data_IF_300764517352
#
_entry.id   IF_300764517352
#
_cell.length_a   1.000
_cell.length_b   1.000
_cell.length_c   1.000
_cell.angle_alpha   90.00
_cell.angle_beta   90.00
_cell.angle_gamma   90.00
#
_symmetry.space_group_name_H-M   'P 1'
#
loop_
_entity.id
_entity.type
_entity.pdbx_description
1 polymer ?
#
# COMPACT_ATOMS: atom_id res chain seq x y z
N UNK A 1 -73.13 15.06 -26.83
CA UNK A 1 -72.08 14.02 -27.05
C UNK A 1 -70.65 14.36 -27.21
N UNK A 2 -69.86 13.80 -25.70
CA UNK A 2 -68.89 14.18 -25.44
C UNK A 2 -68.09 13.60 -26.21
N UNK A 3 -66.88 14.44 -26.80
CA UNK A 3 -65.97 14.25 -28.06
C UNK A 3 -64.60 12.95 -27.35
N UNK A 4 -64.91 11.95 -26.72
CA UNK A 4 -63.65 10.97 -26.34
C UNK A 4 -62.80 10.64 -27.25
N UNK A 5 -62.38 11.27 -27.96
CA UNK A 5 -61.24 10.67 -29.12
C UNK A 5 -60.24 11.69 -29.19
N UNK A 6 -60.05 12.82 -28.12
CA UNK A 6 -58.86 13.79 -28.13
C UNK A 6 -58.01 13.24 -27.02
N UNK A 7 -58.52 12.52 -26.08
CA UNK A 7 -58.27 11.91 -24.58
C UNK A 7 -57.39 10.73 -24.96
N UNK A 8 -57.39 9.92 -26.18
CA UNK A 8 -56.74 8.54 -26.18
C UNK A 8 -55.25 8.89 -26.84
N UNK A 9 -55.28 10.06 -27.75
CA UNK A 9 -53.92 10.19 -28.41
C UNK A 9 -53.27 10.87 -27.60
N UNK A 10 -53.59 11.92 -26.79
CA UNK A 10 -52.80 12.61 -25.72
C UNK A 10 -52.00 11.55 -25.07
N UNK A 11 -52.53 10.42 -23.91
CA UNK A 11 -52.11 9.52 -23.24
C UNK A 11 -50.63 8.58 -24.14
N UNK A 12 -51.33 8.47 -25.32
CA UNK A 12 -50.22 7.26 -25.91
C UNK A 12 -49.20 8.46 -26.74
N UNK A 13 -48.75 9.28 -26.23
CA UNK A 13 -48.12 10.41 -27.22
C UNK A 13 -47.02 10.17 -25.98
N UNK A 14 -48.01 10.53 -24.52
CA UNK A 14 -47.04 10.18 -23.60
C UNK A 14 -46.26 9.16 -23.12
N UNK A 15 -47.20 8.23 -23.10
CA UNK A 15 -46.05 7.11 -23.38
C UNK A 15 -45.10 6.61 -23.88
N UNK A 16 -45.26 7.05 -24.94
CA UNK A 16 -44.05 6.25 -26.01
C UNK A 16 -42.57 7.63 -26.25
N UNK A 17 -42.99 8.68 -25.13
CA UNK A 17 -41.78 9.91 -25.25
C UNK A 17 -40.86 9.01 -24.02
N UNK A 18 -41.83 8.43 -22.63
CA UNK A 18 -40.98 8.13 -21.62
C UNK A 18 -40.21 7.12 -21.71
N UNK A 19 -40.89 5.80 -22.41
CA UNK A 19 -39.14 4.98 -22.79
C UNK A 19 -38.94 5.30 -23.95
N UNK A 20 -38.68 5.93 -24.84
CA UNK A 20 -37.50 6.99 -25.46
C UNK A 20 -36.50 7.71 -24.43
N UNK A 21 -37.10 8.47 -23.57
CA UNK A 21 -36.27 9.13 -22.46
C UNK A 21 -35.15 7.73 -21.78
N UNK A 22 -36.26 6.44 -21.03
CA UNK A 22 -35.79 5.23 -20.57
C UNK A 22 -34.49 4.52 -20.94
N UNK A 23 -34.66 4.66 -22.55
CA UNK A 23 -33.64 3.60 -23.61
C UNK A 23 -32.57 4.65 -23.73
N UNK A 24 -32.73 6.06 -23.73
CA UNK A 24 -31.37 6.82 -23.99
C UNK A 24 -30.51 6.74 -22.86
N UNK A 25 -31.44 6.50 -21.47
CA UNK A 25 -30.57 6.33 -20.02
C UNK A 25 -29.22 5.09 -20.09
N UNK A 26 -30.20 4.55 -20.76
CA UNK A 26 -29.31 2.88 -20.72
C UNK A 26 -28.18 2.48 -21.51
N UNK A 27 -28.36 3.37 -22.96
CA UNK A 27 -27.13 3.46 -23.68
C UNK A 27 -25.51 4.60 -23.30
N UNK A 28 -26.00 4.68 -22.44
CA UNK A 28 -24.56 5.67 -21.90
C UNK A 28 -23.73 5.05 -20.83
N UNK A 29 -24.10 4.09 -20.68
CA UNK A 29 -23.87 3.29 -19.73
C UNK A 29 -22.39 2.06 -20.07
N UNK A 30 -22.51 1.97 -21.38
CA UNK A 30 -21.13 1.48 -22.34
C UNK A 30 -19.95 1.96 -22.17
N UNK A 31 -19.74 1.46 -21.02
CA UNK A 31 -17.94 2.02 -21.41
C UNK A 31 -17.55 1.54 -22.59
N UNK A 32 -15.97 3.15 -22.95
CA UNK A 32 -15.69 1.86 -24.42
C UNK A 32 -14.97 0.93 -24.16
N UNK A 33 -15.24 -0.14 -24.84
CA UNK A 33 -14.58 -1.42 -24.76
C UNK A 33 -12.92 -1.56 -24.92
N UNK A 34 -12.54 -0.27 -25.94
CA UNK A 34 -11.23 -0.19 -26.04
C UNK A 34 -10.32 0.61 -24.84
N UNK A 35 -10.90 0.85 -24.06
CA UNK A 35 -10.29 1.80 -22.33
C UNK A 35 -11.01 1.15 -21.41
N UNK A 36 -10.02 0.41 -20.76
CA UNK A 36 -9.78 -0.29 -19.60
C UNK A 36 -8.88 1.14 -18.25
N UNK A 37 -9.44 1.15 -17.45
CA UNK A 37 -9.29 1.52 -16.23
C UNK A 37 -8.82 0.83 -15.36
N UNK A 38 -7.66 0.93 -14.98
CA UNK A 38 -6.45 0.34 -13.79
C UNK A 38 -6.17 0.84 -12.90
N UNK A 39 -6.66 0.99 -11.99
CA UNK A 39 -6.31 1.07 -10.26
C UNK A 39 -5.22 0.81 -9.62
N UNK A 40 -4.29 1.50 -9.17
CA UNK A 40 -3.02 1.26 -8.08
C UNK A 40 -2.59 1.97 -7.35
N UNK A 41 -1.46 1.34 -7.00
CA UNK A 41 -0.56 2.18 -6.23
C UNK A 41 0.89 1.93 -6.52
N UNK A 42 2.28 2.58 -6.38
CA UNK A 42 2.84 2.87 -6.56
C UNK A 42 4.23 3.24 -5.35
N UNK A 43 4.01 3.74 -4.44
CA UNK A 43 4.54 4.30 -3.93
C UNK A 43 3.89 4.02 -2.13
N UNK A 44 4.47 3.08 -1.93
CA UNK A 44 4.17 2.15 -0.59
C UNK A 44 5.42 1.82 0.15
N UNK A 45 5.57 2.13 1.39
CA UNK A 45 7.11 1.82 2.26
C UNK A 45 6.06 0.82 3.57
N UNK A 46 6.55 -0.12 3.80
CA UNK A 46 6.04 -0.93 4.59
C UNK A 46 7.50 -1.18 5.82
N UNK A 47 7.36 -1.66 6.88
CA UNK A 47 7.99 -2.12 8.01
C UNK A 47 9.53 -2.08 7.68
N UNK A 48 9.73 -2.34 6.46
CA UNK A 48 11.25 -2.58 6.19
C UNK A 48 12.05 -1.66 5.14
N UNK A 49 10.83 -0.30 5.17
CA UNK A 49 11.51 1.15 4.67
C UNK A 49 12.13 1.72 5.68
N UNK A 50 12.95 2.60 6.01
CA UNK A 50 13.58 3.11 7.18
C UNK A 50 12.86 3.81 7.83
N UNK A 51 12.25 4.57 7.04
CA UNK A 51 10.74 6.13 7.23
C UNK A 51 10.08 5.24 7.78
N UNK A 52 8.75 4.37 7.30
CA UNK A 52 8.19 3.78 7.34
C UNK A 52 8.39 3.20 9.03
N UNK A 53 9.17 2.84 9.19
CA UNK A 53 9.59 1.60 10.57
C UNK A 53 10.22 2.71 11.60
N UNK A 54 10.39 4.36 11.49
CA UNK A 54 10.82 4.76 12.19
C UNK A 54 9.55 6.02 12.51
N UNK A 55 8.33 5.63 11.62
CA UNK A 55 7.56 6.30 11.90
C UNK A 55 6.12 5.65 12.53
N UNK A 56 6.54 4.32 12.98
CA UNK A 56 5.53 3.77 13.58
C UNK A 56 5.01 2.42 12.64
N UNK A 57 5.40 1.99 12.00
CA UNK A 57 5.17 0.99 11.18
C UNK A 57 6.21 -0.23 11.51
N UNK A 58 5.87 -0.64 12.64
CA UNK A 58 6.60 -1.76 13.00
C UNK A 58 6.41 -3.33 12.63
N UNK A 59 4.92 -3.57 11.95
CA UNK A 59 4.19 -4.59 12.11
C UNK A 59 4.21 -4.90 10.35
N UNK A 60 3.68 -4.17 9.78
CA UNK A 60 3.37 -4.21 8.25
C UNK A 60 4.78 -4.54 7.07
N UNK A 61 4.39 -6.09 6.84
CA UNK A 61 5.76 -5.77 5.78
C UNK A 61 5.28 -5.85 4.39
N UNK A 62 6.10 -6.31 3.51
CA UNK A 62 5.79 -6.02 1.84
C UNK A 62 4.55 -7.04 1.75
N UNK A 63 4.52 -8.47 2.08
CA UNK A 63 3.67 -9.59 2.50
C UNK A 63 2.62 -8.95 2.56
N UNK A 64 2.50 -8.26 4.01
CA UNK A 64 0.99 -7.43 4.33
C UNK A 64 0.29 -6.69 3.20
N UNK A 65 1.44 -5.80 2.63
CA UNK A 65 1.05 -4.72 1.66
C UNK A 65 0.18 -5.32 0.71
N UNK A 66 0.57 -6.32 -0.19
CA UNK A 66 0.52 -6.90 -1.28
C UNK A 66 -0.75 -7.60 -0.67
N UNK A 67 -1.73 -8.15 0.22
CA UNK A 67 -2.43 -8.73 0.59
C UNK A 67 -3.13 -7.79 1.01
N UNK A 68 -3.16 -6.66 1.39
CA UNK A 68 -3.70 -5.62 1.55
C UNK A 68 -4.26 -4.67 -0.10
N UNK A 69 -3.70 -4.64 -0.82
CA UNK A 69 -3.73 -4.70 -2.24
C UNK A 69 -5.00 -5.79 -2.86
N UNK A 70 -4.72 -6.95 -2.50
CA UNK A 70 -5.57 -7.87 -2.80
C UNK A 70 -6.85 -7.84 -2.52
N UNK A 71 -7.14 -7.09 -1.25
CA UNK A 71 -8.46 -6.83 -0.66
C UNK A 71 -8.24 -7.75 0.16
N UNK A 72 -7.39 -8.69 0.86
CA UNK A 72 -7.33 -9.16 1.97
C UNK A 72 -7.57 -8.41 3.40
N UNK A 73 -8.06 -8.40 4.56
CA UNK A 73 -7.58 -7.83 5.99
C UNK A 73 -6.16 -7.90 6.03
N UNK A 74 -5.70 -7.14 6.96
CA UNK A 74 -4.44 -7.05 7.67
C UNK A 74 -4.52 -6.27 8.75
N UNK A 75 -3.22 -6.68 9.86
CA UNK A 75 -3.28 -5.55 10.72
C UNK A 75 -2.83 -4.59 11.07
N UNK A 76 -3.65 -3.17 11.24
CA UNK A 76 -2.85 -1.86 11.21
C UNK A 76 -1.54 -1.86 12.23
N UNK A 77 -0.80 -1.00 12.43
CA UNK A 77 0.24 -0.83 13.61
C UNK A 77 -0.75 -0.29 14.95
N UNK A 78 -1.36 0.10 14.43
CA UNK A 78 -2.28 0.21 15.43
C UNK A 78 -2.74 -1.00 16.47
N UNK A 79 -3.26 -2.01 15.58
CA UNK A 79 -3.78 -2.97 16.26
C UNK A 79 -5.30 -3.50 16.01
N UNK A 80 -5.40 -2.73 15.18
CA UNK A 80 -7.14 -2.84 14.38
C UNK A 80 -7.13 -3.65 13.61
N UNK A 81 -8.07 -4.10 12.61
CA UNK A 81 -7.65 -4.33 11.32
C UNK A 81 -8.36 -3.83 10.10
N UNK A 82 -7.68 -3.45 8.98
CA UNK A 82 -7.86 -2.99 8.17
C UNK A 82 -8.11 -3.86 6.79
N UNK A 83 -9.01 -2.90 5.85
CA UNK A 83 -9.20 -3.61 4.30
C UNK A 83 -9.94 -2.50 3.73
N UNK A 84 -9.43 -2.95 2.19
CA UNK A 84 -10.13 -2.35 1.12
C UNK A 84 -11.25 -3.10 0.67
N UNK A 85 -12.60 -2.16 0.30
CA UNK A 85 -13.50 -3.05 -0.62
C UNK A 85 -13.38 -3.42 -1.86
N UNK A 86 -12.66 -2.95 -2.62
CA UNK A 86 -11.78 -3.07 -4.19
C UNK A 86 -10.84 -3.82 -4.27
N UNK A 87 -9.92 -4.06 -4.44
CA UNK A 87 -8.68 -5.11 -4.54
C UNK A 87 -8.09 -3.87 -5.89
N UNK A 88 -6.95 -3.40 -5.75
CA UNK A 88 -6.25 -2.95 -6.25
C UNK A 88 -5.97 -3.99 -8.09
N UNK A 89 -5.71 -3.07 -8.78
CA UNK A 89 -5.34 -3.57 -10.52
C UNK A 89 -4.01 -4.15 -10.73
N UNK A 90 -2.91 -3.20 -10.06
CA UNK A 90 -1.41 -3.42 -9.63
C UNK A 90 -1.24 -2.56 -8.09
N UNK A 91 0.14 -3.06 -7.57
CA UNK A 91 0.97 -2.37 -6.73
C UNK A 91 2.33 -2.64 -6.81
N UNK A 92 3.05 -1.52 -6.57
CA UNK A 92 4.31 -1.26 -6.25
C UNK A 92 4.80 -1.29 -4.85
N UNK A 93 5.31 -2.29 -4.09
CA UNK A 93 5.81 -1.59 -2.82
C UNK A 93 7.63 -1.22 -2.97
N UNK A 94 7.68 0.00 -2.67
CA UNK A 94 8.82 0.94 -3.11
C UNK A 94 9.32 1.13 -1.73
N UNK A 95 10.16 0.34 -0.99
CA UNK A 95 10.87 0.61 0.35
C UNK A 95 11.89 1.43 -0.15
N UNK A 96 12.46 1.98 0.90
CA UNK A 96 13.96 2.54 0.46
C UNK A 96 14.95 1.38 0.28
N UNK A 97 15.94 1.33 -0.60
CA UNK A 97 16.77 0.41 -1.05
C UNK A 97 17.84 0.70 -0.09
N UNK A 98 18.28 1.82 0.62
CA UNK A 98 19.32 2.14 1.03
C UNK A 98 18.78 1.47 2.85
N UNK A 99 19.07 0.13 3.33
CA UNK A 99 19.39 -0.43 4.07
C UNK A 99 18.15 -1.24 4.80
N UNK A 100 17.52 -1.35 3.48
CA UNK A 100 16.31 -2.17 3.54
C UNK A 100 16.20 -2.97 4.24
N UNK A 101 15.46 -3.23 5.45
CA UNK A 101 14.76 -4.11 6.08
C UNK A 101 15.85 -4.45 7.56
N UNK A 102 16.94 -3.39 7.56
CA UNK A 102 17.72 -3.20 8.09
C UNK A 102 17.51 -3.07 9.64
N UNK A 103 16.95 -1.13 9.52
CA UNK A 103 16.11 -0.46 10.77
C UNK A 103 15.55 -1.83 11.31
N UNK A 104 14.58 -2.64 10.63
CA UNK A 104 13.72 -3.44 11.26
C UNK A 104 14.49 -4.75 12.02
N UNK A 105 15.71 -5.49 11.47
CA UNK A 105 16.70 -6.53 12.03
C UNK A 105 17.04 -6.15 12.93
N UNK A 106 17.58 -5.04 13.44
CA UNK A 106 18.26 -4.11 14.13
C UNK A 106 17.84 -4.13 15.99
N UNK A 107 15.91 -4.06 15.61
CA UNK A 107 15.33 -3.86 16.16
C UNK A 107 14.67 -5.11 16.47
N UNK A 108 15.03 -6.16 15.84
CA UNK A 108 14.18 -7.56 16.17
C UNK A 108 15.11 -8.62 17.19
N UNK A 109 14.43 -9.24 18.37
CA UNK A 109 15.36 -9.62 19.37
C UNK A 109 15.72 -11.19 18.39
N UNK A 110 17.13 -11.15 19.02
CA UNK A 110 17.14 -12.44 18.01
C UNK A 110 17.96 -12.77 16.71
N UNK A 111 17.83 -11.27 15.95
CA UNK A 111 18.12 -11.30 14.47
C UNK A 111 19.92 -11.77 15.02
N UNK A 112 20.49 -11.67 14.11
CA UNK A 112 21.72 -11.16 13.41
C UNK A 112 22.76 -10.23 13.59
N UNK A 113 21.41 -9.26 13.23
CA UNK A 113 21.85 -7.95 13.04
C UNK A 113 21.58 -6.96 14.24
N UNK A 114 21.19 -7.48 15.13
CA UNK A 114 20.63 -6.88 16.83
C UNK A 114 21.69 -6.90 17.33
N UNK A 115 22.97 -8.04 16.91
CA UNK A 115 23.79 -8.18 17.61
C UNK A 115 25.29 -7.25 17.27
N UNK A 116 24.81 -6.79 15.75
CA UNK A 116 26.20 -6.29 15.10
C UNK A 116 26.80 -5.10 15.55
N UNK A 117 27.73 -4.73 16.25
CA UNK A 117 28.38 -2.87 16.82
C UNK A 117 27.85 -1.97 16.11
N UNK A 118 27.75 -2.35 14.98
CA UNK A 118 27.16 -1.32 13.57
C UNK A 118 25.61 -0.87 13.59
N UNK A 119 24.65 -1.59 14.08
CA UNK A 119 23.64 -2.00 14.39
C UNK A 119 23.08 -0.95 15.68
N UNK A 120 23.81 -1.12 16.40
CA UNK A 120 23.47 -0.30 17.90
C UNK A 120 23.09 1.43 18.22
N UNK A 121 23.67 1.87 16.87
CA UNK A 121 22.79 3.06 16.57
C UNK A 121 21.31 3.19 16.30
N UNK A 122 21.20 2.12 15.45
CA UNK A 122 19.46 2.09 14.78
C UNK A 122 18.72 1.14 15.64
N UNK A 123 19.62 0.93 17.17
CA UNK A 123 18.42 0.45 18.17
C UNK A 123 17.64 1.73 18.74
N UNK A 124 16.12 1.23 18.57
CA UNK A 124 14.82 2.63 18.91
C UNK A 124 14.69 1.69 20.68
N UNK A 125 15.33 2.60 21.40
CA UNK A 125 14.84 2.24 22.95
C UNK A 125 13.21 2.25 23.21
N UNK A 126 13.13 3.33 23.25
CA UNK A 126 11.53 3.34 23.29
C UNK A 126 10.74 4.01 21.64
N UNK A 127 9.97 3.52 20.89
CA UNK A 127 8.91 4.27 20.05
C UNK A 127 8.35 5.53 20.03
N UNK A 128 8.03 5.28 20.94
CA UNK A 128 6.82 6.96 21.33
C UNK A 128 7.82 7.64 22.32
N UNK A 129 9.16 7.53 22.35
CA UNK A 129 9.65 8.76 22.81
C UNK A 129 10.14 9.67 21.45
N UNK A 130 9.66 10.81 21.34
CA UNK A 130 10.13 11.42 20.32
C UNK A 130 11.73 11.79 20.04
N UNK A 131 12.66 12.07 21.38
CA UNK A 131 14.40 12.20 21.39
C UNK A 131 14.91 10.79 20.69
N UNK A 132 14.21 9.79 21.19
CA UNK A 132 15.08 8.42 20.35
C UNK A 132 14.70 8.48 19.17
N UNK A 133 13.57 8.29 18.18
CA UNK A 133 13.06 8.65 17.07
C UNK A 133 13.85 9.58 16.21
N UNK A 134 14.25 10.91 17.15
CA UNK A 134 15.00 11.90 16.05
C UNK A 134 17.01 11.19 16.42
N UNK A 135 16.87 10.86 17.21
CA UNK A 135 18.51 10.61 17.39
C UNK A 135 18.96 9.44 16.46
N UNK A 136 18.21 7.73 16.08
CA UNK A 136 18.05 7.36 15.24
C UNK A 136 17.91 7.99 13.45
N UNK A 137 17.31 8.62 13.83
CA UNK A 137 17.15 9.54 12.56
C UNK A 137 18.12 10.33 12.28
N UNK A 138 18.71 11.46 13.07
CA UNK A 138 19.83 11.83 12.44
C UNK A 138 21.16 11.00 12.45
N UNK A 139 21.21 9.88 13.31
CA UNK A 139 22.18 8.82 12.56
C UNK A 139 21.70 8.46 11.16
N UNK A 140 20.77 8.27 10.65
CA UNK A 140 20.55 7.54 9.35
C UNK A 140 20.66 8.72 8.44
N UNK A 141 20.36 9.89 9.09
CA UNK A 141 20.77 11.14 7.55
C UNK A 141 21.86 11.18 7.85
N UNK A 142 22.98 10.88 8.74
CA UNK A 142 24.23 11.14 8.89
C UNK A 142 25.18 10.07 7.73
N UNK A 143 24.20 8.53 7.32
CA UNK A 143 25.25 7.57 6.44
C UNK A 143 24.69 7.89 4.88
N UNK A 144 24.09 9.19 4.73
CA UNK A 144 23.92 9.34 2.93
C UNK A 144 25.04 9.66 2.45
N UNK A 145 25.36 10.69 3.16
CA UNK A 145 26.96 11.18 2.74
C UNK A 145 28.35 10.60 2.94
N UNK A 146 28.20 9.57 3.48
CA UNK A 146 28.98 8.01 4.11
C UNK A 146 29.24 6.68 3.07
N UNK A 147 30.20 6.34 3.00
CA UNK A 147 30.50 5.00 2.68
C UNK A 147 29.77 3.44 2.99
N UNK A 148 29.07 3.38 2.48
CA UNK A 148 28.21 1.98 2.89
C UNK A 148 28.71 0.87 3.76
N UNK A 149 27.73 0.72 5.20
CA UNK A 149 28.50 0.04 6.19
C UNK A 149 28.38 -1.38 5.43
N UNK A 150 29.69 -1.42 5.43
CA UNK A 150 30.06 -2.93 4.67
C UNK A 150 29.26 -4.04 5.12
N UNK A 151 29.62 -4.11 6.68
CA UNK A 151 29.06 -5.24 7.74
C UNK A 151 27.60 -5.94 7.51
N UNK A 152 26.66 -4.73 6.84
CA UNK A 152 25.24 -4.94 6.34
C UNK A 152 25.17 -5.19 4.84
N UNK A 153 25.99 -4.73 4.03
CA UNK A 153 26.16 -5.20 2.40
C UNK A 153 26.62 -6.76 2.38
N UNK A 154 26.37 -7.78 3.49
CA UNK A 154 27.17 -9.22 2.49
C UNK A 154 25.93 -10.08 2.71
N UNK A 155 25.78 -11.74 2.21
CA UNK A 155 25.20 -11.83 1.53
C UNK A 155 24.06 -12.40 2.61
N UNK A 156 24.32 -12.64 3.91
CA UNK A 156 23.85 -12.87 5.00
C UNK A 156 22.79 -11.88 5.63
N UNK A 157 23.17 -11.16 5.37
CA UNK A 157 22.39 -9.86 5.80
C UNK A 157 21.29 -8.71 4.50
N UNK A 158 22.32 -8.12 3.59
CA UNK A 158 21.10 -7.94 2.61
C UNK A 158 20.67 -8.53 1.74
N UNK A 159 21.59 -10.05 1.10
CA UNK A 159 21.15 -11.16 0.42
C UNK A 159 20.04 -11.82 1.11
N UNK A 160 19.75 -11.58 2.71
CA UNK A 160 18.88 -12.37 2.73
C UNK A 160 17.31 -11.79 3.01
N UNK A 161 17.67 -10.48 3.21
CA UNK A 161 16.07 -9.59 3.13
C UNK A 161 15.75 -9.87 1.66
N UNK A 162 16.93 -9.38 0.36
CA UNK A 162 16.53 -9.24 -0.96
C UNK A 162 15.94 -10.98 -1.53
N UNK A 163 15.98 -12.12 -0.99
CA UNK A 163 15.30 -13.27 -1.01
C UNK A 163 14.22 -13.11 -0.57
N UNK A 164 13.89 -12.52 0.52
CA UNK A 164 12.64 -12.96 0.97
C UNK A 164 11.71 -11.44 0.51
N UNK A 165 12.19 -10.61 -0.18
CA UNK A 165 11.10 -9.79 -1.06
C UNK A 165 11.05 -10.70 -2.57
N UNK A 166 11.92 -11.07 -2.87
CA UNK A 166 11.82 -12.01 -4.36
C UNK A 166 10.70 -12.70 -3.59
N UNK A 167 10.86 -13.60 -2.66
CA UNK A 167 9.65 -14.62 -2.30
C UNK A 167 8.31 -14.28 -2.31
N UNK A 168 8.31 -13.49 -1.54
CA UNK A 168 7.31 -12.57 -1.38
C UNK A 168 6.82 -12.10 -2.47
N UNK A 169 6.92 -11.22 -3.51
CA UNK A 169 6.59 -11.15 -4.77
C UNK A 169 6.00 -12.02 -5.51
N UNK A 170 6.64 -13.49 -5.59
CA UNK A 170 6.41 -14.89 -6.55
C UNK A 170 5.29 -15.32 -5.51
N UNK A 171 4.83 -15.64 -4.27
CA UNK A 171 3.84 -16.03 -4.04
C UNK A 171 2.16 -14.67 -4.20
#
# INVERSE_FOLDING_TARGET
MVNHSRSALLVGAMACSAWVLAAASIASAQGNPDRNAYFGEQHIHTSWSVDAWLFGNHLTGPDDALKYAQGQAIKHPLGYEIKIEQPLDWMGVTDHSEYVGITKQANTPGSPVSKMPEAQPLILKDPNNPADVAKVFAYLVSLVSKPPIKAFMTPQVAGTVWKENVKIADE
#
